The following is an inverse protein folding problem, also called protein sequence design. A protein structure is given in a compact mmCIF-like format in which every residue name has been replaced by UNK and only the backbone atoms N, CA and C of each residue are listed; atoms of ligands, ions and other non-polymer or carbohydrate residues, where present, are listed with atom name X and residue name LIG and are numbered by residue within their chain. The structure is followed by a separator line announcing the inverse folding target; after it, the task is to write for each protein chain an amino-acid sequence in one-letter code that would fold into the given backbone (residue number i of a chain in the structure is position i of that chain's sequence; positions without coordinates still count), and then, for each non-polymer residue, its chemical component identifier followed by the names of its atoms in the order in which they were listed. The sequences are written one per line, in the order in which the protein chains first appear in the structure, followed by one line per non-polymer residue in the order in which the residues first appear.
data_IF_201580667147
#
_entry.id   IF_201580667147
#
_cell.length_a   1.000
_cell.length_b   1.000
_cell.length_c   1.000
_cell.angle_alpha   90.00
_cell.angle_beta   90.00
_cell.angle_gamma   90.00
#
_symmetry.space_group_name_H-M   'P 1'
#
loop_
_entity.id
_entity.type
_entity.pdbx_description
1 polymer ?
#
# COMPACT_ATOMS: atom_id res chain seq x y z
N UNK A 1 -15.44 -13.97 -82.30
CA UNK A 1 -14.74 -13.45 -82.72
C UNK A 1 -13.65 -13.35 -82.18
N UNK A 2 -12.12 -13.61 -82.14
CA UNK A 2 -11.21 -13.64 -81.85
C UNK A 2 -10.49 -12.61 -81.45
N UNK A 3 -10.00 -12.58 -80.12
CA UNK A 3 -8.87 -11.78 -79.56
C UNK A 3 -7.72 -12.28 -78.90
N UNK A 4 -6.73 -11.51 -79.87
CA UNK A 4 -5.31 -12.45 -79.80
C UNK A 4 -4.90 -12.09 -78.32
N UNK A 5 -3.88 -13.36 -77.94
CA UNK A 5 -2.83 -13.42 -77.42
C UNK A 5 -1.48 -12.46 -77.44
N UNK A 6 -1.28 -11.87 -76.67
CA UNK A 6 0.11 -11.05 -76.64
C UNK A 6 0.98 -11.73 -75.12
N UNK A 7 1.94 -12.26 -76.13
CA UNK A 7 2.76 -12.82 -75.29
C UNK A 7 3.90 -11.79 -74.77
N UNK A 8 4.29 -12.02 -73.73
CA UNK A 8 5.52 -10.14 -73.60
C UNK A 8 6.35 -11.08 -72.13
N UNK A 9 7.05 -11.83 -72.64
CA UNK A 9 8.30 -12.27 -71.68
C UNK A 9 8.76 -10.79 -70.63
N UNK A 10 9.04 -10.78 -69.34
CA UNK A 10 9.94 -9.59 -69.04
C UNK A 10 10.82 -10.67 -68.25
N UNK A 11 12.05 -10.73 -68.20
CA UNK A 11 12.72 -11.30 -67.38
C UNK A 11 13.36 -10.19 -66.55
N UNK A 12 12.83 -10.20 -64.90
CA UNK A 12 13.30 -9.52 -64.26
C UNK A 12 14.34 -10.15 -63.08
N UNK A 13 15.82 -9.66 -63.16
CA UNK A 13 16.83 -10.42 -62.12
C UNK A 13 16.42 -10.22 -60.81
N UNK A 14 16.28 -11.31 -59.99
CA UNK A 14 16.27 -11.25 -58.72
C UNK A 14 17.38 -11.01 -57.63
N UNK A 15 17.85 -9.94 -57.36
CA UNK A 15 18.67 -9.42 -56.39
C UNK A 15 18.21 -9.86 -55.04
N UNK A 16 19.13 -10.80 -54.35
CA UNK A 16 18.76 -10.98 -53.05
C UNK A 16 20.07 -9.64 -51.91
N UNK A 17 18.66 -9.08 -51.27
CA UNK A 17 19.51 -7.73 -50.42
C UNK A 17 19.01 -8.87 -49.14
N UNK A 18 20.78 -9.15 -48.74
CA UNK A 18 20.96 -9.17 -47.38
C UNK A 18 20.87 -8.40 -46.56
N UNK A 19 19.74 -7.93 -45.70
CA UNK A 19 19.66 -7.21 -44.74
C UNK A 19 20.16 -7.71 -43.42
N UNK A 20 21.28 -7.16 -42.98
CA UNK A 20 22.41 -6.88 -42.31
C UNK A 20 21.08 -6.44 -41.14
N UNK A 21 19.98 -7.28 -40.12
CA UNK A 21 19.70 -6.72 -39.10
C UNK A 21 20.91 -6.39 -37.75
N UNK A 22 20.70 -4.76 -37.54
CA UNK A 22 21.69 -4.62 -36.52
C UNK A 22 21.25 -4.68 -35.30
N UNK A 23 22.12 -6.24 -34.66
CA UNK A 23 21.69 -6.80 -33.72
C UNK A 23 21.37 -5.01 -32.64
N UNK A 24 20.41 -5.02 -32.09
CA UNK A 24 20.23 -4.37 -31.25
C UNK A 24 21.07 -4.39 -29.60
N UNK A 25 22.07 -3.71 -29.90
CA UNK A 25 22.67 -4.00 -27.52
C UNK A 25 22.10 -3.03 -27.63
N UNK A 26 21.17 -3.34 -26.42
CA UNK A 26 20.45 -2.14 -25.24
C UNK A 26 21.65 -1.37 -24.58
N UNK A 27 21.60 -0.60 -24.56
CA UNK A 27 22.41 0.62 -23.73
C UNK A 27 22.47 -0.10 -22.84
N UNK A 28 23.49 0.00 -21.57
CA UNK A 28 23.59 -0.63 -20.46
C UNK A 28 23.12 -0.02 -19.42
N UNK A 29 21.91 -0.41 -18.52
CA UNK A 29 21.07 -0.03 -17.44
C UNK A 29 21.77 0.80 -16.42
N UNK A 30 22.13 1.71 -16.16
CA UNK A 30 22.15 2.75 -15.55
C UNK A 30 22.31 2.17 -14.20
N UNK A 31 23.52 1.43 -13.43
CA UNK A 31 22.74 1.11 -12.14
C UNK A 31 22.52 1.77 -10.67
N UNK A 32 21.69 2.26 -10.03
CA UNK A 32 21.36 2.69 -9.29
C UNK A 32 21.86 2.75 -8.01
N UNK A 33 22.31 3.59 -6.95
CA UNK A 33 23.02 3.55 -5.77
C UNK A 33 21.69 3.74 -4.80
N UNK A 34 20.93 2.94 -4.13
CA UNK A 34 19.57 3.22 -2.78
C UNK A 34 20.68 2.86 -2.00
N UNK A 35 20.32 3.40 -0.94
CA UNK A 35 20.58 3.39 0.50
C UNK A 35 19.95 4.26 1.71
N UNK A 36 19.44 3.69 2.94
CA UNK A 36 19.02 4.36 4.16
C UNK A 36 20.16 5.07 4.40
N UNK A 37 20.15 6.54 5.13
CA UNK A 37 21.28 6.70 5.93
C UNK A 37 21.15 6.78 7.15
N UNK A 38 21.79 7.19 8.18
CA UNK A 38 21.86 7.07 9.99
C UNK A 38 20.45 7.59 10.14
N UNK A 39 19.88 7.24 11.11
CA UNK A 39 19.01 7.35 11.70
C UNK A 39 19.17 8.63 12.93
N UNK A 40 18.16 9.44 12.47
CA UNK A 40 18.32 11.04 13.91
C UNK A 40 16.86 10.87 14.50
N UNK A 41 16.71 11.45 15.74
CA UNK A 41 15.17 11.47 16.20
C UNK A 41 15.02 13.03 15.75
N UNK A 42 13.72 13.20 15.67
CA UNK A 42 13.20 14.47 15.75
C UNK A 42 11.80 14.47 16.47
N UNK A 43 11.33 16.07 16.69
CA UNK A 43 10.18 16.42 17.12
C UNK A 43 9.02 16.01 16.48
N UNK A 44 7.82 15.03 16.93
CA UNK A 44 6.64 14.36 16.15
C UNK A 44 5.50 15.96 16.87
N UNK A 45 5.02 16.02 15.52
CA UNK A 45 3.54 16.95 16.09
C UNK A 45 2.76 16.07 16.10
N UNK A 46 2.02 15.59 17.06
CA UNK A 46 0.74 14.80 17.17
C UNK A 46 -0.39 15.41 16.59
N UNK A 47 -0.30 17.57 17.01
CA UNK A 47 -1.63 17.23 16.76
C UNK A 47 -1.94 18.15 15.50
N UNK A 48 -3.08 17.51 15.09
CA UNK A 48 -3.23 17.69 13.21
C UNK A 48 -2.28 16.58 12.20
N UNK A 49 -1.95 15.99 12.86
CA UNK A 49 -1.03 14.73 12.12
C UNK A 49 -2.35 13.38 11.68
N UNK A 50 -2.96 13.53 10.57
CA UNK A 50 -3.93 12.37 10.56
C UNK A 50 -3.27 10.99 10.50
N UNK A 51 -1.83 10.95 10.45
CA UNK A 51 -1.57 9.52 10.92
C UNK A 51 -1.36 9.06 12.18
N UNK A 52 -1.68 10.31 13.16
CA UNK A 52 -1.41 9.77 14.66
C UNK A 52 -0.22 9.31 15.05
N UNK A 53 -0.05 10.31 16.53
CA UNK A 53 1.17 9.40 17.22
C UNK A 53 0.64 7.86 17.98
N UNK A 54 1.82 7.11 18.27
CA UNK A 54 1.60 5.63 18.94
C UNK A 54 1.64 6.23 20.13
N UNK A 55 0.46 5.75 21.32
CA UNK A 55 1.09 5.93 22.23
C UNK A 55 2.16 6.56 23.10
N UNK A 56 2.59 7.38 23.61
CA UNK A 56 3.86 7.91 24.15
C UNK A 56 4.89 8.06 23.12
N UNK A 57 4.43 8.13 21.79
CA UNK A 57 5.17 8.40 20.59
C UNK A 57 5.63 10.27 20.90
N UNK A 58 6.80 10.36 21.01
CA UNK A 58 7.10 12.17 21.74
C UNK A 58 8.18 12.69 19.95
N UNK A 59 8.73 11.57 19.43
CA UNK A 59 9.85 12.25 18.45
C UNK A 59 9.50 11.12 17.27
N UNK A 60 9.75 11.50 16.23
CA UNK A 60 10.18 10.36 15.01
C UNK A 60 11.35 9.84 14.67
N UNK A 61 11.72 8.73 14.76
CA UNK A 61 12.92 8.05 14.26
C UNK A 61 13.23 8.39 12.76
N UNK A 62 13.80 9.39 12.32
CA UNK A 62 13.73 9.46 10.53
C UNK A 62 14.78 8.93 9.97
N UNK A 63 15.33 8.98 8.73
CA UNK A 63 16.66 8.44 7.70
C UNK A 63 16.35 8.94 6.96
N UNK A 64 17.61 9.48 5.60
CA UNK A 64 17.55 9.80 4.48
C UNK A 64 17.33 8.90 3.63
N UNK A 65 16.50 8.94 2.69
CA UNK A 65 16.53 7.90 1.84
C UNK A 65 17.44 8.74 0.44
N UNK A 66 18.38 7.91 -0.03
CA UNK A 66 19.86 8.59 -0.60
C UNK A 66 19.43 7.35 -2.12
N UNK A 67 19.33 8.23 -3.69
CA UNK A 67 19.97 7.48 -4.56
C UNK A 67 20.29 8.23 -5.36
N UNK A 68 21.56 7.70 -5.74
CA UNK A 68 22.98 7.87 -6.45
C UNK A 68 23.75 8.87 -5.71
N UNK A 69 23.85 8.92 -4.20
CA UNK A 69 24.38 10.05 -3.37
C UNK A 69 23.14 11.43 -3.08
N UNK A 70 22.08 11.37 -3.87
CA UNK A 70 21.28 12.72 -3.47
C UNK A 70 19.99 12.05 -2.01
N UNK A 71 19.95 13.19 -1.15
CA UNK A 71 18.42 12.34 -0.89
C UNK A 71 17.56 12.64 -1.38
N UNK A 72 16.73 11.33 -1.69
CA UNK A 72 15.08 11.94 -2.35
C UNK A 72 14.10 12.00 -1.39
N UNK A 73 14.09 11.41 -0.96
CA UNK A 73 12.85 11.79 0.12
C UNK A 73 13.71 11.33 1.88
N UNK A 74 12.58 11.93 3.18
CA UNK A 74 12.70 11.11 4.44
C UNK A 74 11.66 9.77 4.31
N UNK A 75 12.77 9.12 5.21
CA UNK A 75 11.65 8.03 5.71
C UNK A 75 11.90 7.52 7.58
N UNK A 76 10.75 6.85 7.90
CA UNK A 76 10.73 6.46 9.30
C UNK A 76 9.96 5.03 9.58
N UNK A 77 10.40 4.29 10.44
CA UNK A 77 10.13 2.92 10.56
C UNK A 77 11.23 2.28 9.68
N UNK A 78 11.30 0.92 10.24
CA UNK A 78 12.08 -0.04 9.46
C UNK A 78 11.47 -0.62 8.29
N UNK A 79 12.60 -0.57 7.32
CA UNK A 79 12.20 -0.90 6.13
C UNK A 79 11.93 -2.45 5.86
N UNK A 80 11.33 -3.07 5.25
CA UNK A 80 10.63 -4.09 4.99
C UNK A 80 11.45 -5.04 3.24
N UNK A 81 12.11 -5.79 3.87
CA UNK A 81 12.48 -6.37 2.06
C UNK A 81 11.45 -7.63 1.10
N UNK A 82 10.86 -6.46 0.44
CA UNK A 82 9.84 -7.64 -0.32
C UNK A 82 10.54 -8.36 -1.32
N UNK A 83 11.44 -8.21 -1.88
CA UNK A 83 12.33 -8.71 -2.89
C UNK A 83 13.98 -8.24 -2.15
N UNK A 84 15.20 -8.88 -3.30
CA UNK A 84 16.33 -8.49 -2.75
C UNK A 84 16.10 -7.18 -3.63
N UNK A 85 15.47 -6.91 -4.43
CA UNK A 85 15.67 -5.84 -5.53
C UNK A 85 14.40 -4.73 -5.00
N UNK A 86 14.08 -4.55 -3.90
CA UNK A 86 12.55 -3.55 -3.46
C UNK A 86 12.30 -4.09 -2.28
N UNK A 87 12.22 -2.95 -1.79
CA UNK A 87 11.74 -2.68 0.09
C UNK A 87 10.67 -2.02 0.09
N UNK A 88 9.83 -2.04 1.13
CA UNK A 88 8.67 -0.86 1.48
C UNK A 88 9.08 0.03 2.98
N UNK A 89 8.69 1.05 2.72
CA UNK A 89 9.18 1.62 3.60
C UNK A 89 8.18 3.21 4.10
N UNK A 90 7.88 3.83 5.43
CA UNK A 90 7.20 4.51 5.62
C UNK A 90 7.54 6.16 5.18
N UNK A 91 7.39 6.66 4.52
CA UNK A 91 7.51 7.95 4.21
C UNK A 91 7.31 9.13 5.83
N UNK A 92 8.63 9.87 5.49
CA UNK A 92 8.79 10.99 6.88
C UNK A 92 8.72 12.36 5.81
N UNK A 93 7.68 13.26 6.25
CA UNK A 93 7.23 14.43 5.47
C UNK A 93 7.69 15.62 7.01
N UNK A 94 8.06 16.65 5.88
CA UNK A 94 8.30 18.47 6.57
C UNK A 94 7.24 18.98 6.16
N UNK A 95 6.27 18.96 6.64
CA UNK A 95 5.32 19.91 6.47
C UNK A 95 5.38 21.21 6.96
N UNK A 96 4.99 22.58 6.43
CA UNK A 96 4.66 23.76 7.09
C UNK A 96 2.81 23.51 7.54
N UNK A 97 2.87 23.92 8.77
CA UNK A 97 1.43 23.46 9.53
C UNK A 97 1.14 25.26 9.63
N UNK A 98 1.80 26.38 9.42
CA UNK A 98 1.26 27.31 9.20
C UNK A 98 -0.17 27.98 8.61
N UNK A 99 -0.96 28.52 9.24
CA UNK A 99 -2.04 28.80 9.06
C UNK A 99 -2.37 30.00 8.38
N UNK A 100 -3.04 29.77 6.97
CA UNK A 100 -3.30 31.35 6.11
C UNK A 100 -3.51 32.61 7.55
N UNK A 101 -2.96 33.94 7.44
CA UNK A 101 -3.28 34.73 8.25
C UNK A 101 -2.21 34.56 9.16
N UNK A 102 -1.81 33.51 9.86
CA UNK A 102 -0.73 33.74 11.28
C UNK A 102 0.23 34.42 10.87
N UNK A 103 0.94 35.29 12.29
CA UNK A 103 1.56 35.99 12.12
C UNK A 103 2.69 34.94 12.11
N UNK A 104 3.26 35.47 11.23
CA UNK A 104 4.89 34.81 11.06
C UNK A 104 5.76 34.91 12.73
N UNK A 105 5.36 33.90 13.38
CA UNK A 105 5.80 34.45 14.82
C UNK A 105 7.39 34.48 14.68
N UNK A 106 7.57 34.92 15.95
CA UNK A 106 9.15 35.31 16.05
C UNK A 106 10.55 34.70 16.27
N UNK A 107 10.04 33.25 15.22
CA UNK A 107 11.12 32.15 15.04
C UNK A 107 10.68 31.91 13.46
N UNK A 108 10.29 32.46 12.61
CA UNK A 108 9.46 32.06 11.08
C UNK A 108 9.27 30.67 11.03
N UNK A 109 8.90 30.21 9.83
CA UNK A 109 8.08 28.71 9.46
C UNK A 109 7.55 28.03 10.14
N UNK A 110 6.78 27.65 10.53
CA UNK A 110 6.16 26.34 11.50
C UNK A 110 6.50 25.38 10.61
N UNK A 111 7.76 24.27 10.61
CA UNK A 111 7.75 23.35 10.05
C UNK A 111 7.89 22.12 10.85
N UNK A 112 6.96 21.33 10.66
CA UNK A 112 6.67 20.25 11.43
C UNK A 112 6.78 18.75 10.96
N UNK A 113 7.27 17.49 11.64
CA UNK A 113 7.17 16.21 11.32
C UNK A 113 6.15 14.88 11.11
N UNK A 114 5.70 14.50 10.17
CA UNK A 114 4.44 14.08 10.10
C UNK A 114 4.68 12.31 9.11
N UNK A 115 4.19 11.60 9.18
CA UNK A 115 3.81 10.42 8.72
C UNK A 115 3.48 10.17 7.38
N UNK A 116 4.05 10.77 6.36
CA UNK A 116 3.73 10.39 5.07
C UNK A 116 2.89 8.99 4.51
N UNK A 117 3.12 8.50 3.09
CA UNK A 117 2.36 7.28 2.91
C UNK A 117 3.62 6.29 2.72
N UNK A 118 3.00 4.80 2.22
CA UNK A 118 4.33 3.88 2.35
C UNK A 118 5.13 4.26 0.95
N UNK A 119 5.96 3.74 0.89
CA UNK A 119 6.81 4.21 -0.64
C UNK A 119 7.45 2.37 -0.69
N UNK A 120 7.00 2.18 -2.36
CA UNK A 120 8.03 0.83 -2.83
C UNK A 120 9.15 1.57 -3.53
N UNK A 121 10.12 0.84 -2.87
CA UNK A 121 11.49 1.12 -3.59
C UNK A 121 12.35 0.07 -4.52
N UNK A 122 12.27 0.97 -5.51
CA UNK A 122 13.56 -0.16 -6.37
C UNK A 122 14.77 -0.17 -6.35
N UNK A 123 15.46 -1.16 -6.05
CA UNK A 123 17.21 -0.73 -5.38
C UNK A 123 17.59 -0.37 -6.83
N UNK A 124 17.35 -1.74 -7.98
CA UNK A 124 18.08 -1.06 -9.29
C UNK A 124 17.65 -0.36 -9.98
N UNK A 125 16.31 -0.01 -10.09
CA UNK A 125 15.69 1.69 -10.92
C UNK A 125 16.11 2.59 -10.42
N UNK A 126 16.53 2.64 -9.12
CA UNK A 126 16.35 4.06 -7.96
C UNK A 126 15.14 4.40 -8.52
N UNK A 127 13.90 3.48 -8.54
CA UNK A 127 12.45 4.07 -8.33
C UNK A 127 11.51 4.28 -7.21
N UNK A 128 10.89 5.17 -6.87
CA UNK A 128 10.30 5.87 -5.37
C UNK A 128 8.97 5.86 -5.95
N UNK A 129 8.34 4.70 -5.42
CA UNK A 129 6.81 4.69 -5.69
C UNK A 129 5.98 5.10 -4.60
N UNK A 130 5.22 6.23 -4.47
CA UNK A 130 3.90 6.13 -3.13
C UNK A 130 2.87 5.45 -3.21
N UNK A 131 3.08 4.40 -2.46
CA UNK A 131 1.84 3.19 -2.30
C UNK A 131 0.49 3.58 -1.96
N UNK A 132 -0.60 2.94 -2.89
CA UNK A 132 -2.13 3.63 -2.38
C UNK A 132 -2.62 2.11 -1.93
N UNK A 133 -2.65 2.03 -0.91
CA UNK A 133 -2.96 0.93 0.23
C UNK A 133 -4.66 1.20 0.52
N UNK A 134 -5.44 -0.14 -0.25
CA UNK A 134 -6.95 0.24 -0.27
C UNK A 134 -7.26 0.16 1.18
N UNK A 135 -8.36 1.34 1.15
CA UNK A 135 -9.11 1.78 3.02
C UNK A 135 -7.88 1.90 4.24
N UNK A 136 -6.73 2.08 3.65
CA UNK A 136 -6.11 2.38 4.52
C UNK A 136 -5.85 3.64 5.40
N UNK A 137 -6.34 3.35 6.67
CA UNK A 137 -6.07 5.08 8.01
C UNK A 137 -5.13 4.33 8.62
N UNK A 138 -4.05 5.20 8.61
CA UNK A 138 -3.26 5.22 9.69
C UNK A 138 -3.18 5.76 11.05
N UNK A 139 -4.62 6.27 11.62
CA UNK A 139 -4.65 7.18 12.64
C UNK A 139 -5.80 5.18 13.06
N UNK A 140 -5.93 4.43 12.24
CA UNK A 140 -7.09 3.22 13.30
C UNK A 140 -5.94 1.97 13.29
N UNK A 141 -4.86 2.05 12.38
CA UNK A 141 -3.68 0.71 12.19
C UNK A 141 -2.81 0.74 12.27
N UNK A 142 -1.63 -0.02 12.67
CA UNK A 142 -0.25 -0.06 11.62
C UNK A 142 -0.33 -1.25 10.57
N UNK A 143 0.19 -0.89 9.66
CA UNK A 143 0.51 -2.14 8.40
C UNK A 143 1.68 -2.94 9.11
N UNK A 144 1.66 -4.23 8.82
CA UNK A 144 2.35 -5.12 9.37
C UNK A 144 2.60 -5.99 7.78
N UNK A 145 4.29 -6.22 7.01
CA UNK A 145 4.49 -6.72 6.25
C UNK A 145 4.92 -8.06 6.25
N UNK A 146 4.79 -9.07 5.21
CA UNK A 146 5.00 -9.78 4.91
C UNK A 146 5.12 -10.35 3.94
N UNK A 147 6.42 -10.83 3.06
CA UNK A 147 6.58 -11.02 1.76
C UNK A 147 6.41 -9.46 1.02
N UNK A 148 5.16 -9.88 -0.25
CA UNK A 148 4.75 -8.60 -0.80
C UNK A 148 3.30 -8.62 -0.10
N UNK A 149 2.86 -8.92 0.86
CA UNK A 149 1.07 -8.72 1.50
C UNK A 149 1.71 -7.51 3.08
N UNK A 150 0.47 -6.55 2.81
CA UNK A 150 0.74 -5.58 3.85
C UNK A 150 -1.10 -6.37 4.26
N UNK A 151 -0.76 -6.31 5.89
CA UNK A 151 -1.76 -6.42 6.58
C UNK A 151 -2.55 -5.59 7.89
N UNK A 152 -3.47 -4.78 7.76
CA UNK A 152 -4.20 -3.58 8.58
C UNK A 152 -5.50 -3.79 8.57
N UNK A 153 -5.86 -2.80 10.05
CA UNK A 153 -7.20 -2.74 9.82
C UNK A 153 -7.65 -0.96 8.98
N UNK A 154 -8.52 -1.49 8.52
CA UNK A 154 -8.97 -0.11 7.47
C UNK A 154 -10.49 0.52 7.72
N UNK A 155 -10.65 1.49 7.30
CA UNK A 155 -12.24 2.15 7.38
C UNK A 155 -12.34 2.24 5.51
N UNK A 156 -13.91 2.02 5.40
CA UNK A 156 -14.41 2.44 4.25
C UNK A 156 -14.53 3.82 4.07
N UNK A 157 -14.42 4.10 2.39
CA UNK A 157 -15.06 5.60 2.24
C UNK A 157 -16.04 6.11 3.17
N UNK A 158 -17.05 5.42 3.72
CA UNK A 158 -18.44 5.77 4.62
C UNK A 158 -17.89 6.16 6.01
N UNK A 159 -16.67 5.51 6.57
CA UNK A 159 -15.86 5.85 7.61
C UNK A 159 -16.87 4.97 8.80
N UNK A 160 -18.17 4.54 8.56
CA UNK A 160 -18.92 3.62 10.01
C UNK A 160 -18.49 2.16 9.98
N UNK A 161 -17.43 1.71 9.42
CA UNK A 161 -17.34 0.14 9.39
C UNK A 161 -15.43 -0.17 9.43
N UNK A 162 -15.20 -1.15 10.24
CA UNK A 162 -14.05 -1.38 10.41
C UNK A 162 -13.62 -2.62 9.60
N UNK A 163 -12.62 -2.91 8.55
CA UNK A 163 -12.49 -4.01 7.74
C UNK A 163 -10.55 -4.10 8.17
N UNK A 164 -11.40 -6.08 8.24
CA UNK A 164 -9.73 -6.69 8.10
C UNK A 164 -9.06 -6.36 6.55
N UNK A 165 -8.11 -5.94 6.34
CA UNK A 165 -7.67 -5.88 5.15
C UNK A 165 -6.06 -6.46 5.11
N UNK A 166 -5.95 -7.21 3.51
CA UNK A 166 -4.84 -7.75 3.70
C UNK A 166 -4.26 -7.04 1.50
N UNK A 167 -3.46 -6.21 1.73
CA UNK A 167 -3.18 -5.81 0.01
C UNK A 167 -1.95 -6.67 -0.31
N UNK A 168 -1.85 -7.13 -1.54
CA UNK A 168 -0.83 -7.63 -2.22
C UNK A 168 -0.38 -6.31 -3.07
N UNK A 169 1.12 -5.85 -2.96
CA UNK A 169 1.59 -4.89 -3.74
C UNK A 169 1.59 -4.54 -5.27
N UNK A 170 1.17 -6.07 -6.05
CA UNK A 170 1.34 -5.91 -7.33
C UNK A 170 -0.27 -5.85 -8.10
N UNK A 171 -1.02 -5.95 -6.91
CA UNK A 171 -2.56 -5.81 -6.80
C UNK A 171 -3.05 -4.52 -6.62
N UNK A 172 -4.08 -4.07 -7.50
CA UNK A 172 -5.08 -2.89 -7.26
C UNK A 172 -6.04 -3.19 -5.95
N UNK A 173 -6.68 -4.69 -6.19
CA UNK A 173 -7.61 -4.83 -5.45
C UNK A 173 -7.03 -5.35 -3.87
N UNK A 174 -7.56 -5.44 -2.50
CA UNK A 174 -6.91 -6.04 -1.73
C UNK A 174 -7.32 -7.49 -1.99
N UNK A 175 -6.70 -8.28 -1.68
CA UNK A 175 -6.82 -9.99 -1.77
C UNK A 175 -7.53 -10.12 -0.37
N UNK A 176 -7.18 -9.95 0.92
CA UNK A 176 -8.59 -9.43 1.75
C UNK A 176 -9.44 -8.61 2.21
N UNK A 177 -10.60 -8.41 2.51
CA UNK A 177 -11.49 -6.95 2.63
C UNK A 177 -12.98 -7.62 3.29
N UNK A 178 -13.04 -8.11 4.85
CA UNK A 178 -13.58 -8.46 5.51
C UNK A 178 -13.97 -7.31 6.98
N UNK A 179 -15.15 -7.53 6.59
CA UNK A 179 -16.05 -6.44 8.03
C UNK A 179 -15.63 -7.25 9.41
N UNK A 180 -14.96 -6.18 10.05
CA UNK A 180 -15.05 -6.57 11.64
C UNK A 180 -16.05 -6.21 12.59
N UNK A 181 -16.60 -4.57 11.85
CA UNK A 181 -17.47 -4.34 12.48
C UNK A 181 -18.56 -2.90 12.73
N UNK A 182 -18.97 -2.31 13.45
CA UNK A 182 -18.90 -0.86 13.31
C UNK A 182 -17.74 0.14 13.49
N UNK A 183 -17.69 0.98 13.12
CA UNK A 183 -16.23 2.09 13.41
C UNK A 183 -16.74 2.83 14.35
N UNK A 184 -16.35 3.47 15.15
CA UNK A 184 -16.72 4.94 16.30
C UNK A 184 -15.81 5.77 15.55
N UNK A 185 -15.92 6.90 15.00
CA UNK A 185 -15.19 8.10 14.58
C UNK A 185 -14.67 8.53 15.95
N UNK A 186 -15.40 8.64 17.01
CA UNK A 186 -14.44 8.78 18.21
C UNK A 186 -13.40 8.70 18.85
N UNK A 187 -13.11 7.06 18.46
CA UNK A 187 -11.85 5.96 18.55
C UNK A 187 -10.67 7.14 18.28
N UNK A 188 -10.51 7.67 17.18
CA UNK A 188 -9.37 8.53 16.52
C UNK A 188 -9.03 9.18 17.63
N UNK A 189 -9.31 9.64 18.30
CA UNK A 189 -8.79 10.80 19.08
C UNK A 189 -7.97 9.81 20.49
N UNK A 190 -8.52 8.57 20.35
CA UNK A 190 -7.87 7.78 21.67
C UNK A 190 -6.40 7.56 21.37
N UNK A 191 -5.64 7.35 22.69
CA UNK A 191 -4.12 6.94 22.64
C UNK A 191 -4.14 5.36 22.69
N UNK A 192 -4.95 4.22 22.27
CA UNK A 192 -5.01 2.93 21.60
C UNK A 192 -5.64 3.09 20.19
N UNK A 193 -4.79 2.26 19.37
CA UNK A 193 -5.28 2.17 18.05
C UNK A 193 -6.73 1.36 18.07
N UNK A 194 -7.46 1.43 17.01
CA UNK A 194 -8.60 1.02 16.66
C UNK A 194 -9.07 -0.53 16.82
N UNK A 195 -7.23 -0.83 16.42
CA UNK A 195 -6.80 -2.32 16.05
C UNK A 195 -5.13 -2.88 16.37
N UNK A 196 -5.25 -3.37 17.02
CA UNK A 196 -3.84 -3.79 17.44
C UNK A 196 -2.68 -4.44 16.29
N UNK A 197 -1.94 -4.64 16.58
CA UNK A 197 -0.70 -5.23 15.29
C UNK A 197 -1.19 -6.62 15.10
N UNK A 198 -1.27 -6.64 13.77
CA UNK A 198 -2.03 -7.77 13.16
C UNK A 198 -0.05 -8.68 12.73
N UNK A 199 -0.79 -10.21 13.38
CA UNK A 199 0.10 -10.96 13.39
C UNK A 199 0.12 -12.11 11.97
N UNK A 200 1.43 -12.43 11.61
CA UNK A 200 1.69 -13.01 10.44
C UNK A 200 1.65 -14.88 10.69
N UNK A 201 0.80 -15.64 10.36
CA UNK A 201 1.26 -17.04 10.35
C UNK A 201 2.10 -17.67 9.15
N UNK A 202 2.93 -18.07 8.37
CA UNK A 202 3.93 -18.35 7.55
C UNK A 202 2.92 -19.96 7.20
N UNK A 203 2.94 -20.95 7.70
CA UNK A 203 2.14 -22.29 7.20
C UNK A 203 1.39 -22.52 8.47
N UNK A 204 -0.10 -22.54 7.91
CA UNK A 204 -0.56 -22.18 6.45
C UNK A 204 -0.26 -20.80 6.83
N UNK A 205 -0.45 -19.94 5.50
CA UNK A 205 -0.19 -18.73 5.13
C UNK A 205 -1.67 -18.08 5.72
N UNK A 206 -1.38 -17.42 6.89
CA UNK A 206 -2.57 -17.40 7.72
C UNK A 206 -2.26 -15.64 8.24
N UNK A 207 -3.02 -14.74 8.64
CA UNK A 207 -3.22 -13.83 9.31
C UNK A 207 -4.26 -14.01 10.32
N UNK A 208 -3.39 -13.22 11.66
CA UNK A 208 -4.69 -12.87 12.36
C UNK A 208 -4.65 -10.91 13.15
N UNK A 209 -5.72 -10.34 13.09
CA UNK A 209 -6.22 -9.31 13.35
C UNK A 209 -6.53 -9.77 14.86
N UNK A 210 -6.58 -8.11 15.49
CA UNK A 210 -7.05 -7.86 16.84
C UNK A 210 -7.28 -6.33 17.16
N UNK A 211 -8.85 -6.31 16.69
CA UNK A 211 -9.69 -5.39 16.71
C UNK A 211 -10.05 -5.03 18.40
N UNK A 212 -9.78 -3.55 18.89
CA UNK A 212 -10.17 -2.92 20.04
C UNK A 212 -11.13 -3.60 20.42
N UNK A 213 -11.51 -4.13 21.63
CA UNK A 213 -12.67 -4.14 22.23
C UNK A 213 -13.67 -5.79 21.16
N UNK A 214 -12.85 -6.38 20.94
CA UNK A 214 -13.49 -7.66 20.08
C UNK A 214 -12.89 -8.50 20.51
N UNK A 215 -13.31 -10.07 19.20
CA UNK A 215 -12.61 -11.13 19.55
C UNK A 215 -11.44 -10.94 18.62
N UNK A 216 -10.12 -11.66 18.38
CA UNK A 216 -9.53 -11.75 17.22
C UNK A 216 -10.16 -12.58 16.05
N UNK A 217 -9.92 -11.90 14.96
CA UNK A 217 -10.58 -12.54 13.96
C UNK A 217 -8.89 -12.61 13.13
N UNK A 218 -8.90 -14.54 12.60
CA UNK A 218 -8.00 -15.52 11.73
C UNK A 218 -8.59 -15.54 10.41
N UNK A 219 -7.74 -15.27 9.33
CA UNK A 219 -7.94 -15.40 7.97
C UNK A 219 -6.87 -15.91 7.10
N UNK A 220 -7.01 -17.26 6.59
CA UNK A 220 -6.24 -17.59 5.21
C UNK A 220 -6.07 -16.76 4.41
N UNK A 221 -5.07 -16.65 3.92
CA UNK A 221 -4.59 -15.97 2.78
C UNK A 221 -3.88 -16.86 1.50
N UNK A 222 -5.13 -17.18 0.74
CA UNK A 222 -4.49 -18.28 -0.45
C UNK A 222 -3.64 -17.30 -1.78
N UNK A 223 -2.54 -18.03 -1.96
CA UNK A 223 -1.79 -16.97 -2.61
C UNK A 223 -2.67 -17.09 -4.38
N UNK A 224 -2.36 -15.95 -5.57
CA UNK A 224 -3.39 -16.10 -5.85
C UNK A 224 -5.24 -15.72 -6.60
N UNK A 225 -6.00 -15.73 -5.13
CA UNK A 225 -7.17 -16.03 -5.30
C UNK A 225 -7.43 -14.57 -4.51
N UNK A 226 -7.92 -13.41 -5.30
CA UNK A 226 -8.47 -12.32 -4.99
C UNK A 226 -10.16 -12.27 -4.48
N UNK A 227 -10.47 -14.07 -3.42
CA UNK A 227 -11.74 -13.98 -3.05
C UNK A 227 -12.07 -12.64 -2.22
N UNK A 228 -13.22 -12.10 -2.58
CA UNK A 228 -13.85 -11.26 -1.67
C UNK A 228 -15.08 -12.38 -1.32
N UNK A 229 -13.99 -12.61 -0.11
CA UNK A 229 -15.28 -13.61 1.02
C UNK A 229 -16.15 -12.36 1.23
N UNK A 230 -17.74 -12.68 0.71
CA UNK A 230 -18.82 -11.76 0.94
C UNK A 230 -19.27 -13.22 1.59
N UNK A 231 -19.44 -12.54 3.17
CA UNK A 231 -20.28 -13.45 3.65
C UNK A 231 -21.51 -13.06 3.30
N UNK A 232 -22.67 -13.66 3.04
CA UNK A 232 -24.51 -13.72 2.67
C UNK A 232 -24.71 -13.64 3.94
N UNK A 233 -25.62 -11.95 4.55
CA UNK A 233 -26.21 -11.58 5.58
C UNK A 233 -27.08 -12.39 5.57
N UNK A 234 -27.24 -13.48 6.31
CA UNK A 234 -28.03 -14.54 7.08
C UNK A 234 -28.48 -13.33 8.14
N UNK A 235 -29.67 -12.42 7.56
CA UNK A 235 -30.61 -12.14 7.85
C UNK A 235 -31.57 -12.82 8.84
N UNK A 236 -31.35 -13.70 10.00
CA UNK A 236 -32.32 -14.29 10.90
C UNK A 236 -33.62 -13.02 11.10
N UNK A 237 -34.64 -13.51 9.82
CA UNK A 237 -35.91 -13.06 10.29
C UNK A 237 -36.33 -14.12 10.82
N UNK A 238 -36.77 -14.27 11.87
CA UNK A 238 -38.11 -14.88 12.85
C UNK A 238 -39.01 -14.22 12.21
N UNK A 239 -39.92 -15.25 12.07
CA UNK A 239 -41.40 -15.50 11.36
C UNK A 239 -42.22 -15.78 12.38
N UNK A 240 -43.34 -15.22 13.37
CA UNK A 240 -43.75 -16.29 14.25
C UNK A 240 -45.31 -16.57 13.49
N UNK A 241 -45.74 -17.98 13.67
CA UNK A 241 -46.86 -18.82 13.33
C UNK A 241 -47.06 -19.61 14.28
N UNK A 242 -48.05 -18.91 15.05
CA UNK A 242 -49.35 -19.35 16.16
C UNK A 242 -50.09 -20.32 15.37
N UNK A 243 -50.17 -21.70 15.76
CA UNK A 243 -51.46 -22.43 15.86
C UNK A 243 -51.53 -23.69 16.10
N UNK A 244 -51.88 -24.15 17.57
CA UNK A 244 -53.03 -25.08 17.70
C UNK A 244 -52.39 -26.53 17.92
N UNK A 245 -52.50 -27.68 18.77
CA UNK A 245 -53.43 -27.93 20.17
C UNK A 245 -53.94 -29.66 20.33
N UNK A 246 -53.35 -29.69 21.22
CA UNK A 246 -53.40 -31.03 22.06
C UNK A 246 -53.51 -32.46 21.23
N UNK A 247 -53.72 -33.67 21.94
CA UNK A 247 -53.53 -34.85 21.89
C UNK A 247 -52.28 -35.71 21.64
#
# INVERSE_FOLDING_TARGET
MFERRNIQCMLGVLGVVLTLEPFAFGAPRKVHAVALGTPKKVAYSKTGDPAGALPGEEALKIRPLVIDGAVKEWTTGEAHDVTERSFVVRRALRVNDELPGEKLGTTGAHWVWQRGPWLLVDRTAGHVTALKLPDYDPGVSQVVWFRDYGAYCGITASGKSLYAVVAQLALRKPVLAKRLGKFDPESRGNPEPACGVTEWQRDPLRVLFRPAGREPAAFDVLPGSAMLVEDSDEQSAASPAAGKSED
#
